data_IF_244882204380
#
_entry.id   IF_244882204380
#
_cell.length_a   1.000
_cell.length_b   1.000
_cell.length_c   1.000
_cell.angle_alpha   90.00
_cell.angle_beta   90.00
_cell.angle_gamma   90.00
#
_symmetry.space_group_name_H-M   'P 1'
#
loop_
_entity.id
_entity.type
_entity.pdbx_description
1 polymer ?
#
# COMPACT_ATOMS: atom_id res chain seq x y z
N UNK A 1 15.61 25.91 -6.52
CA UNK A 1 14.52 25.27 -6.41
C UNK A 1 14.95 23.89 -7.60
N UNK A 2 15.23 23.02 -7.07
CA UNK A 2 14.88 21.72 -7.36
C UNK A 2 14.26 20.92 -7.85
N UNK A 3 12.74 20.99 -9.21
CA UNK A 3 12.37 20.63 -8.92
C UNK A 3 12.12 18.73 -9.30
N UNK A 4 12.16 17.92 -8.03
CA UNK A 4 11.54 16.16 -7.72
C UNK A 4 10.20 16.49 -8.97
N UNK A 5 10.25 15.37 -10.39
CA UNK A 5 9.02 15.20 -10.63
C UNK A 5 9.00 13.79 -9.35
N UNK A 6 7.79 13.95 -8.39
CA UNK A 6 7.50 12.68 -7.57
C UNK A 6 6.04 12.28 -8.52
N UNK A 7 5.97 10.81 -9.19
CA UNK A 7 5.28 10.19 -9.48
C UNK A 7 4.80 9.19 -9.11
N UNK A 8 3.22 8.82 -8.25
CA UNK A 8 3.12 8.08 -7.97
C UNK A 8 2.49 6.30 -9.18
N UNK A 9 2.99 5.61 -8.28
CA UNK A 9 3.08 4.03 -9.69
C UNK A 9 1.50 3.79 -9.47
N UNK A 10 0.75 4.27 -10.66
CA UNK A 10 -0.09 3.62 -11.38
C UNK A 10 0.10 2.26 -12.10
N UNK A 11 -0.96 1.76 -12.38
CA UNK A 11 -0.82 0.53 -13.16
C UNK A 11 -1.28 0.53 -14.49
N UNK A 12 -1.28 1.44 -14.83
CA UNK A 12 -1.21 1.65 -16.61
C UNK A 12 -0.88 3.80 -16.99
N UNK A 13 0.56 4.00 -17.11
CA UNK A 13 0.32 4.91 -17.39
C UNK A 13 1.48 4.62 -18.87
N UNK A 14 1.00 5.31 -20.23
CA UNK A 14 1.33 4.52 -21.77
C UNK A 14 2.29 6.12 -22.10
N UNK A 15 3.32 5.92 -22.28
CA UNK A 15 3.94 6.87 -23.83
C UNK A 15 3.41 6.50 -25.04
N UNK A 16 3.22 7.47 -25.91
CA UNK A 16 3.55 7.82 -27.22
C UNK A 16 4.33 9.05 -27.73
N UNK A 17 5.34 8.64 -28.03
CA UNK A 17 6.17 10.11 -28.61
C UNK A 17 5.68 10.51 -30.16
N UNK A 18 4.95 11.47 -30.34
CA UNK A 18 5.39 12.49 -31.07
C UNK A 18 6.38 13.60 -30.91
N UNK A 19 7.02 12.66 -31.89
CA UNK A 19 8.05 13.85 -31.79
C UNK A 19 8.33 14.99 -31.05
N UNK A 20 9.53 14.88 -30.38
CA UNK A 20 10.06 16.24 -30.01
C UNK A 20 11.82 16.09 -29.56
N UNK A 21 12.90 16.51 -30.24
CA UNK A 21 14.55 16.52 -30.26
C UNK A 21 14.49 17.09 -28.72
N UNK A 22 14.62 16.10 -28.05
CA UNK A 22 16.21 16.40 -26.87
C UNK A 22 17.05 16.75 -27.58
N UNK A 23 18.25 17.86 -27.50
CA UNK A 23 18.98 18.25 -27.81
C UNK A 23 20.43 17.88 -27.20
N UNK A 24 20.62 17.82 -26.52
CA UNK A 24 21.36 17.38 -25.10
C UNK A 24 21.48 15.93 -24.00
N UNK A 25 21.58 14.68 -24.99
CA UNK A 25 22.10 13.60 -24.30
C UNK A 25 22.68 13.50 -23.03
N UNK A 26 23.67 14.20 -22.60
CA UNK A 26 24.58 14.29 -21.23
C UNK A 26 23.73 14.61 -20.21
N UNK A 27 22.57 15.20 -19.96
CA UNK A 27 22.43 16.17 -19.02
C UNK A 27 21.59 15.52 -17.87
N UNK A 28 21.12 13.56 -18.28
CA UNK A 28 20.80 12.93 -17.16
C UNK A 28 21.70 12.23 -16.72
N UNK A 29 23.10 12.42 -16.73
CA UNK A 29 23.84 11.67 -16.66
C UNK A 29 24.52 11.51 -15.31
N UNK A 30 24.28 10.30 -14.11
CA UNK A 30 24.53 10.28 -12.96
C UNK A 30 23.43 10.66 -12.59
N UNK A 31 22.00 10.88 -12.88
CA UNK A 31 20.64 11.06 -12.09
C UNK A 31 20.55 9.29 -11.45
N UNK A 32 20.32 9.50 -10.19
CA UNK A 32 19.67 8.38 -9.49
C UNK A 32 18.13 8.29 -9.18
N UNK A 33 17.94 6.46 -9.40
CA UNK A 33 16.44 6.39 -9.67
C UNK A 33 16.24 5.55 -8.54
N UNK A 34 15.66 6.62 -7.51
CA UNK A 34 15.20 5.57 -6.30
C UNK A 34 13.77 5.37 -5.87
N UNK A 35 13.45 3.99 -5.30
CA UNK A 35 12.17 3.60 -5.54
C UNK A 35 12.05 2.53 -4.12
N UNK A 36 10.38 3.16 -3.47
CA UNK A 36 10.40 2.50 -2.06
C UNK A 36 9.04 3.36 -1.60
N UNK A 37 8.49 3.44 -0.11
CA UNK A 37 7.46 3.68 0.29
C UNK A 37 7.43 5.00 1.02
N UNK A 38 8.88 5.28 1.46
CA UNK A 38 9.25 6.26 2.56
C UNK A 38 8.62 7.59 1.71
N UNK A 39 8.25 8.98 2.53
CA UNK A 39 7.72 10.10 2.16
C UNK A 39 8.94 10.71 2.44
N UNK A 40 9.57 10.46 3.71
CA UNK A 40 11.31 11.48 3.82
C UNK A 40 11.85 11.97 3.27
N UNK A 41 12.26 13.26 3.19
CA UNK A 41 13.19 14.16 2.27
C UNK A 41 12.52 13.98 1.07
N UNK A 42 11.06 14.07 0.64
CA UNK A 42 10.57 13.52 -0.57
C UNK A 42 10.96 12.48 -1.37
N UNK A 43 10.77 11.41 -0.28
CA UNK A 43 11.05 9.85 -0.91
C UNK A 43 12.65 9.99 -1.18
N UNK A 44 13.93 10.92 -0.99
CA UNK A 44 15.06 10.92 -0.79
C UNK A 44 15.99 9.42 0.06
N UNK A 45 15.80 9.05 0.65
CA UNK A 45 16.27 7.92 1.58
C UNK A 45 15.24 6.56 1.20
N UNK A 46 14.55 6.69 0.19
CA UNK A 46 14.29 5.70 -0.41
C UNK A 46 15.54 4.50 -0.98
N UNK A 47 15.88 3.27 -1.11
CA UNK A 47 16.87 2.55 -1.24
C UNK A 47 17.19 2.91 -3.39
N UNK A 48 18.08 2.89 -3.75
CA UNK A 48 18.70 3.12 -5.10
C UNK A 48 18.57 2.50 -5.73
N UNK A 49 17.43 2.06 -6.83
CA UNK A 49 17.48 1.11 -7.96
C UNK A 49 18.81 1.35 -8.96
N UNK A 50 18.87 1.98 -10.03
CA UNK A 50 19.80 2.41 -10.68
C UNK A 50 20.72 3.39 -10.94
N UNK A 51 21.74 4.00 -11.74
CA UNK A 51 22.20 5.24 -11.53
C UNK A 51 22.47 5.24 -13.05
N UNK A 52 22.06 6.21 -14.07
CA UNK A 52 21.44 6.73 -15.32
C UNK A 52 23.02 6.67 -15.67
N UNK A 53 23.51 5.90 -16.52
CA UNK A 53 25.09 6.45 -16.99
C UNK A 53 25.16 7.17 -18.54
N UNK A 54 24.10 6.63 -19.53
CA UNK A 54 23.95 7.51 -20.87
C UNK A 54 22.82 7.06 -21.33
N UNK A 55 22.66 8.05 -21.72
CA UNK A 55 20.84 7.64 -22.57
C UNK A 55 20.96 8.40 -24.20
N UNK A 56 21.22 7.58 -25.39
CA UNK A 56 21.37 8.45 -26.89
C UNK A 56 20.50 9.29 -26.84
N UNK A 57 20.66 10.25 -27.32
CA UNK A 57 19.72 11.46 -27.84
C UNK A 57 18.49 10.77 -28.61
N UNK A 58 16.93 11.23 -27.88
CA UNK A 58 16.52 10.26 -28.86
C UNK A 58 15.94 8.82 -28.70
N UNK A 59 17.17 8.14 -27.90
CA UNK A 59 16.74 6.83 -27.09
C UNK A 59 15.59 7.03 -25.74
N UNK A 60 15.26 5.76 -25.77
CA UNK A 60 14.54 4.98 -24.88
C UNK A 60 15.86 4.33 -23.97
N UNK A 61 15.88 4.39 -22.18
CA UNK A 61 16.54 2.85 -22.04
C UNK A 61 15.67 2.52 -20.64
N UNK A 62 15.68 0.91 -20.73
CA UNK A 62 15.21 0.30 -18.93
C UNK A 62 16.02 0.38 -18.47
N UNK A 63 15.60 0.34 -17.26
CA UNK A 63 16.69 0.01 -16.19
C UNK A 63 15.87 -1.29 -15.22
N UNK A 64 16.08 -2.07 -14.62
CA UNK A 64 15.83 -3.85 -14.17
C UNK A 64 15.81 -3.23 -12.56
N UNK A 65 14.52 -3.07 -11.78
CA UNK A 65 15.34 -2.84 -10.49
C UNK A 65 15.03 -4.26 -9.91
N UNK A 66 15.45 -5.24 -10.30
CA UNK A 66 15.28 -6.45 -9.67
C UNK A 66 13.97 -7.07 -8.25
N UNK A 67 13.01 -6.29 -9.07
CA UNK A 67 11.76 -6.60 -7.66
C UNK A 67 11.62 -6.01 -6.89
N UNK A 68 12.76 -4.82 -6.91
CA UNK A 68 12.13 -3.59 -5.09
C UNK A 68 11.00 -3.07 -5.19
N UNK A 69 10.81 -3.01 -4.16
CA UNK A 69 8.96 -2.47 -3.85
C UNK A 69 9.40 -1.40 -3.26
N UNK A 70 7.98 -0.70 -3.76
CA UNK A 70 8.28 0.84 -3.45
C UNK A 70 6.70 1.19 -4.54
N UNK A 71 6.58 2.31 -3.78
CA UNK A 71 4.67 3.04 -4.02
C UNK A 71 5.21 4.54 -4.90
N UNK A 72 6.46 4.73 -4.58
CA UNK A 72 6.65 6.44 -4.71
C UNK A 72 8.64 5.39 -5.75
N UNK A 73 8.40 6.48 -7.11
CA UNK A 73 9.52 6.77 -7.39
C UNK A 73 10.05 7.98 -7.71
N UNK A 74 11.44 8.14 -7.27
CA UNK A 74 12.23 9.03 -7.34
C UNK A 74 13.54 9.29 -8.44
N UNK A 75 13.32 10.05 -9.28
CA UNK A 75 14.16 10.37 -10.22
C UNK A 75 15.43 11.47 -9.67
N UNK A 76 16.82 11.69 -9.33
CA UNK A 76 17.63 12.95 -8.67
C UNK A 76 19.15 13.19 -9.56
N UNK A 77 19.02 13.98 -9.50
CA UNK A 77 20.49 14.83 -9.99
C UNK A 77 20.78 14.91 -9.03
N UNK A 78 22.29 14.88 -8.16
CA UNK A 78 22.77 15.18 -7.55
C UNK A 78 23.97 16.49 -7.72
N UNK A 79 24.15 16.77 -8.93
CA UNK A 79 24.84 18.18 -9.42
C UNK A 79 24.08 19.23 -9.19
N UNK A 80 25.17 20.33 -8.80
CA UNK A 80 24.93 21.52 -8.45
C UNK A 80 24.29 22.43 -9.62
N UNK A 81 23.60 23.33 -9.87
CA UNK A 81 22.68 24.22 -10.88
C UNK A 81 21.94 23.59 -11.94
N UNK A 82 22.31 21.95 -11.55
CA UNK A 82 21.44 20.99 -12.97
C UNK A 82 19.93 20.73 -12.92
N UNK A 83 19.16 20.76 -13.96
CA UNK A 83 17.99 21.41 -14.33
C UNK A 83 17.93 19.70 -14.29
N UNK A 84 17.19 18.61 -14.02
CA UNK A 84 16.25 17.64 -14.45
C UNK A 84 15.15 17.81 -15.49
N UNK A 85 15.52 17.33 -16.79
CA UNK A 85 14.47 17.49 -17.94
C UNK A 85 14.35 16.08 -18.30
N UNK A 86 13.24 15.47 -18.38
CA UNK A 86 13.05 14.48 -18.99
C UNK A 86 11.64 14.47 -19.62
N UNK A 87 11.36 14.13 -20.73
CA UNK A 87 10.14 14.12 -21.95
C UNK A 87 9.31 13.19 -21.17
N UNK A 88 9.61 12.04 -20.52
CA UNK A 88 8.28 10.87 -20.27
C UNK A 88 9.30 9.64 -19.40
N UNK A 89 8.44 9.46 -18.82
CA UNK A 89 8.66 8.51 -17.53
C UNK A 89 7.77 7.70 -17.90
N UNK A 90 7.88 6.05 -17.69
CA UNK A 90 7.31 5.00 -17.98
C UNK A 90 7.94 3.92 -16.08
N UNK A 91 6.53 3.96 -15.82
CA UNK A 91 7.30 2.50 -14.64
C UNK A 91 6.97 1.22 -14.82
N UNK A 92 6.70 -0.15 -14.71
CA UNK A 92 6.77 -0.83 -14.97
C UNK A 92 6.77 -1.08 -13.53
N UNK A 93 5.36 -1.69 -13.19
CA UNK A 93 5.73 -3.00 -11.69
C UNK A 93 4.59 -4.04 -11.89
N UNK A 94 4.98 -5.10 -11.54
CA UNK A 94 4.19 -5.96 -11.18
C UNK A 94 3.49 -6.07 -9.84
N UNK A 95 2.55 -6.49 -9.90
CA UNK A 95 1.72 -6.72 -8.19
C UNK A 95 3.13 -8.00 -8.26
N UNK A 96 3.72 -7.75 -6.39
CA UNK A 96 4.17 -8.60 -5.88
C UNK A 96 3.20 -9.92 -5.83
N UNK A 97 3.63 -11.08 -6.36
CA UNK A 97 2.98 -12.41 -5.50
C UNK A 97 2.72 -11.93 -4.67
N UNK A 98 1.10 -12.40 -4.16
CA UNK A 98 0.82 -12.35 -2.88
C UNK A 98 1.28 -12.89 -1.62
N UNK A 99 1.43 -12.53 -0.80
CA UNK A 99 2.37 -13.20 0.33
C UNK A 99 1.35 -14.20 0.99
N UNK A 100 2.58 -15.38 1.92
CA UNK A 100 1.85 -16.63 2.36
C UNK A 100 0.79 -16.08 2.90
N UNK A 101 -0.88 -16.70 3.10
CA UNK A 101 -1.71 -16.52 3.34
C UNK A 101 -2.62 -17.36 4.01
N UNK A 102 -3.97 -17.47 4.77
CA UNK A 102 -4.71 -18.47 5.00
C UNK A 102 -6.11 -17.93 4.44
N UNK A 103 -7.30 -18.62 4.37
CA UNK A 103 -8.31 -18.03 3.70
C UNK A 103 -9.20 -19.03 4.65
N UNK A 104 -10.23 -18.11 4.90
CA UNK A 104 -11.75 -18.64 5.66
C UNK A 104 -12.84 -17.75 5.22
N UNK A 105 -13.66 -18.08 5.61
CA UNK A 105 -15.17 -17.58 5.57
C UNK A 105 -16.20 -16.92 6.81
N UNK A 106 -16.08 -15.95 6.98
CA UNK A 106 -16.63 -15.12 8.32
C UNK A 106 -18.10 -14.76 7.67
N UNK A 107 -18.87 -15.16 8.66
CA UNK A 107 -20.81 -14.89 8.36
C UNK A 107 -21.08 -14.72 6.39
N UNK A 108 -20.41 -15.58 5.94
CA UNK A 108 -20.51 -15.64 4.45
C UNK A 108 -19.88 -15.06 3.52
N UNK A 109 -18.71 -13.78 4.25
CA UNK A 109 -17.81 -13.25 3.74
C UNK A 109 -15.85 -14.14 3.36
N UNK A 110 -15.91 -13.92 2.66
CA UNK A 110 -14.30 -14.47 2.41
C UNK A 110 -13.61 -13.55 3.29
N UNK A 111 -12.45 -13.98 3.94
CA UNK A 111 -10.91 -13.32 4.38
C UNK A 111 -9.79 -14.27 4.05
N UNK A 112 -9.03 -13.24 4.32
CA UNK A 112 -7.77 -13.70 3.98
C UNK A 112 -6.64 -13.19 5.21
N UNK A 113 -6.25 -13.74 6.12
CA UNK A 113 -4.76 -13.28 6.77
C UNK A 113 -3.69 -13.55 6.48
N UNK A 114 -2.73 -12.42 6.17
CA UNK A 114 -1.86 -12.40 5.39
C UNK A 114 -0.36 -11.96 5.98
N UNK A 115 0.35 -12.94 5.96
CA UNK A 115 1.78 -13.57 6.65
C UNK A 115 2.79 -12.28 5.97
N UNK A 116 2.48 -11.15 6.41
CA UNK A 116 3.05 -9.77 5.40
C UNK A 116 3.15 -8.79 6.39
N UNK A 117 4.00 -8.27 7.32
CA UNK A 117 4.09 -7.48 8.49
C UNK A 117 4.07 -5.58 7.69
N UNK A 118 3.24 -5.31 7.70
CA UNK A 118 3.35 -3.96 6.65
C UNK A 118 2.69 -2.88 8.54
N UNK A 119 2.78 -1.48 8.30
CA UNK A 119 2.00 -0.64 8.50
C UNK A 119 0.24 -0.35 8.14
N UNK A 120 -0.36 0.06 8.48
CA UNK A 120 -1.72 0.13 8.45
C UNK A 120 -2.02 0.78 7.21
N UNK A 121 -1.41 1.85 6.66
CA UNK A 121 -1.58 2.21 5.74
C UNK A 121 -1.67 1.52 4.66
N UNK A 122 -0.46 0.82 4.52
CA UNK A 122 0.23 -0.19 3.67
C UNK A 122 -0.71 -1.42 3.67
N UNK A 123 -0.75 -1.86 4.70
CA UNK A 123 -1.83 -3.16 5.09
C UNK A 123 -3.38 -3.14 3.95
N UNK A 124 -3.81 -1.66 4.06
CA UNK A 124 -5.21 -1.15 3.47
C UNK A 124 -4.62 -1.21 1.90
N UNK A 125 -3.84 -0.87 1.47
CA UNK A 125 -3.65 -0.45 0.18
C UNK A 125 -3.30 -2.13 -0.64
N UNK A 126 -2.44 -2.65 0.13
CA UNK A 126 -2.17 -4.07 -0.03
C UNK A 126 -3.85 -4.99 0.07
N UNK A 127 -4.82 -4.44 0.87
CA UNK A 127 -5.95 -5.48 0.55
C UNK A 127 -6.63 -4.89 -0.55
N UNK A 128 -6.09 -3.79 -0.80
CA UNK A 128 -6.98 -2.74 -2.36
C UNK A 128 -6.49 -3.39 -3.70
N UNK A 129 -5.13 -3.78 -3.13
CA UNK A 129 -4.66 -4.22 -4.77
C UNK A 129 -4.71 -5.36 -5.28
N UNK A 130 -4.42 -6.62 -4.05
CA UNK A 130 -4.51 -8.09 -3.94
C UNK A 130 -6.01 -8.30 -4.09
N UNK A 131 -7.08 -7.79 -3.27
CA UNK A 131 -8.23 -8.75 -2.24
C UNK A 131 -9.71 -7.42 -2.75
N UNK A 132 -10.09 -6.73 -1.87
CA UNK A 132 -11.14 -6.16 -1.72
C UNK A 132 -11.05 -4.82 -1.24
N UNK A 133 -10.59 -5.27 0.64
CA UNK A 133 -10.33 -3.90 1.10
C UNK A 133 -10.05 -5.24 2.78
N UNK A 134 -9.73 -4.33 3.51
CA UNK A 134 -9.56 -4.25 5.18
C UNK A 134 -10.91 -4.84 5.74
N UNK A 135 -10.68 -5.92 6.48
CA UNK A 135 -11.81 -6.54 7.47
C UNK A 135 -12.39 -5.71 8.39
N UNK A 136 -13.77 -5.22 8.13
CA UNK A 136 -14.82 -4.37 8.69
C UNK A 136 -15.63 -5.95 9.72
N UNK A 137 -15.54 -5.66 10.86
CA UNK A 137 -16.42 -7.16 11.69
C UNK A 137 -17.48 -5.96 12.57
N UNK A 138 -18.85 -6.38 12.28
CA UNK A 138 -19.96 -5.64 12.16
C UNK A 138 -20.78 -6.56 13.04
N UNK A 139 -20.60 -7.40 13.74
CA UNK A 139 -21.37 -8.32 14.70
C UNK A 139 -21.12 -9.08 15.84
N UNK A 140 -21.59 -10.09 16.18
CA UNK A 140 -21.25 -10.61 17.43
C UNK A 140 -20.68 -11.70 16.90
N UNK A 141 -21.68 -12.31 15.68
CA UNK A 141 -21.39 -13.58 15.29
C UNK A 141 -20.18 -13.57 14.65
N UNK A 142 -19.55 -12.30 13.89
CA UNK A 142 -18.27 -12.36 12.95
C UNK A 142 -17.39 -12.02 13.81
N UNK A 143 -17.48 -11.66 14.73
CA UNK A 143 -16.34 -11.46 15.97
C UNK A 143 -15.83 -13.06 16.36
N UNK A 144 -16.76 -13.65 16.46
CA UNK A 144 -16.20 -15.42 17.53
C UNK A 144 -15.83 -15.97 16.11
N UNK A 145 -16.35 -15.52 15.11
CA UNK A 145 -15.95 -16.31 13.64
C UNK A 145 -14.43 -15.91 13.42
N UNK A 146 -14.13 -14.85 13.43
CA UNK A 146 -12.72 -14.44 13.48
C UNK A 146 -11.96 -14.75 14.68
N UNK A 147 -12.47 -14.60 15.74
CA UNK A 147 -12.04 -15.32 16.76
C UNK A 147 -11.10 -16.44 16.76
N UNK A 148 -12.08 -17.38 16.25
CA UNK A 148 -11.84 -19.00 15.70
C UNK A 148 -11.02 -19.37 14.52
N UNK A 149 -10.83 -18.31 13.31
CA UNK A 149 -9.95 -18.43 12.30
C UNK A 149 -8.27 -17.89 12.56
N UNK A 150 -8.00 -16.47 13.98
CA UNK A 150 -7.08 -16.26 14.43
C UNK A 150 -6.22 -16.99 15.21
N UNK A 151 -7.02 -17.91 16.33
CA UNK A 151 -7.04 -18.73 17.40
C UNK A 151 -5.78 -20.16 16.45
N UNK A 152 -6.95 -20.97 15.56
CA UNK A 152 -6.05 -21.71 14.28
C UNK A 152 -5.25 -21.29 13.10
N UNK A 153 -4.81 -19.93 13.40
CA UNK A 153 -4.00 -19.53 12.00
C UNK A 153 -2.53 -20.47 12.25
N UNK A 154 -2.27 -20.55 10.72
CA UNK A 154 -1.49 -21.88 10.39
C UNK A 154 0.46 -21.38 10.84
N UNK A 155 0.43 -20.18 11.55
CA UNK A 155 1.35 -19.34 11.54
C UNK A 155 1.22 -18.50 12.91
N UNK A 156 2.41 -17.96 13.70
CA UNK A 156 2.58 -17.26 14.89
C UNK A 156 2.12 -16.06 14.33
N UNK A 157 1.17 -15.82 14.95
CA UNK A 157 0.65 -14.57 14.82
C UNK A 157 1.50 -13.07 15.42
N UNK A 158 1.47 -12.03 14.80
CA UNK A 158 1.68 -10.58 15.68
C UNK A 158 0.89 -10.30 16.83
N UNK A 159 1.04 -9.96 18.17
CA UNK A 159 0.61 -9.37 19.14
C UNK A 159 -1.02 -9.11 18.79
N UNK A 160 -0.94 -7.73 17.77
CA UNK A 160 -1.94 -7.34 17.01
C UNK A 160 -2.52 -7.71 16.13
N UNK A 161 -3.27 -7.81 15.04
CA UNK A 161 -3.54 -8.13 13.48
C UNK A 161 -4.40 -6.50 13.32
N UNK A 162 -3.90 -6.31 12.47
CA UNK A 162 -4.63 -4.80 11.60
C UNK A 162 -6.20 -5.49 11.32
N UNK A 163 -7.39 -4.78 11.32
CA UNK A 163 -8.47 -4.54 10.50
C UNK A 163 -8.90 -3.57 10.05
N UNK A 164 -9.65 -2.70 9.31
CA UNK A 164 -10.45 -1.98 8.73
C UNK A 164 -10.91 -0.83 9.35
N UNK A 165 -10.37 -0.58 10.76
CA UNK A 165 -11.23 0.43 11.81
C UNK A 165 -10.04 1.64 11.62
N UNK A 166 -10.76 2.71 11.44
CA UNK A 166 -9.84 4.13 12.04
C UNK A 166 -10.67 5.32 12.10
N UNK A 167 -9.55 6.11 13.28
CA UNK A 167 -10.57 7.28 14.16
C UNK A 167 -10.14 8.58 13.44
N UNK A 168 -11.20 9.21 13.32
CA UNK A 168 -11.13 11.04 13.05
C UNK A 168 -10.13 11.26 14.06
N UNK A 169 -9.13 12.05 13.27
CA UNK A 169 -8.19 13.07 14.49
C UNK A 169 -9.10 14.05 15.32
N UNK A 170 -10.39 14.09 15.05
CA UNK A 170 -11.23 15.29 15.42
C UNK A 170 -12.04 14.93 16.48
N UNK A 171 -12.92 14.40 16.25
CA UNK A 171 -14.07 14.06 16.73
C UNK A 171 -14.00 12.35 17.70
N UNK A 172 -12.82 11.60 17.52
CA UNK A 172 -12.78 10.36 18.22
C UNK A 172 -13.63 9.35 17.90
N UNK A 173 -13.91 9.87 16.70
CA UNK A 173 -15.46 9.00 15.82
C UNK A 173 -14.32 7.69 15.00
N UNK A 174 -14.75 6.09 15.70
CA UNK A 174 -14.53 5.63 14.42
C UNK A 174 -15.35 5.13 13.55
N UNK A 175 -14.52 4.30 12.47
CA UNK A 175 -15.35 4.25 11.34
C UNK A 175 -14.18 2.95 10.25
N UNK A 176 -15.19 2.14 9.72
CA UNK A 176 -14.26 1.25 8.61
C UNK A 176 -14.05 1.64 7.61
N UNK A 177 -12.92 1.31 6.99
CA UNK A 177 -12.61 2.06 5.43
C UNK A 177 -13.05 1.45 4.32
N UNK A 178 -13.91 0.05 4.61
CA UNK A 178 -14.67 -0.64 3.55
C UNK A 178 -16.33 0.11 3.71
N UNK A 179 -16.24 1.02 4.28
CA UNK A 179 -17.90 1.83 4.30
C UNK A 179 -18.83 1.40 5.36
N UNK A 180 -18.78 0.22 5.77
CA UNK A 180 -19.52 -0.46 6.43
C UNK A 180 -20.01 0.34 8.21
N UNK A 181 -20.82 0.60 8.36
CA UNK A 181 -21.67 0.80 9.32
C UNK A 181 -20.80 0.03 10.75
N UNK A 182 -20.60 1.98 11.79
CA UNK A 182 -19.60 0.89 12.94
C UNK A 182 -21.54 0.66 14.18
N UNK A 183 -21.59 -0.55 13.95
CA UNK A 183 -22.83 -0.44 14.64
C UNK A 183 -22.46 -1.77 15.62
N UNK A 184 -21.58 -2.33 15.99
CA UNK A 184 -20.93 -3.53 17.13
C UNK A 184 -19.45 -3.11 17.14
N UNK A 185 -18.97 -3.03 18.38
CA UNK A 185 -17.77 -2.80 19.00
C UNK A 185 -17.20 -4.32 19.90
N UNK A 186 -15.98 -3.96 19.70
CA UNK A 186 -15.19 -4.97 21.17
C UNK A 186 -14.25 -4.31 22.10
N UNK A 187 -14.12 -3.25 22.00
CA UNK A 187 -13.15 -2.83 22.51
C UNK A 187 -12.53 -3.08 24.03
N UNK A 188 -11.49 -3.37 24.33
CA UNK A 188 -10.74 -3.33 25.43
C UNK A 188 -10.89 -2.20 26.22
N UNK A 189 -11.49 -2.69 27.60
CA UNK A 189 -11.68 -1.40 28.46
C UNK A 189 -10.32 -0.62 28.74
N UNK A 190 -10.53 0.64 28.18
CA UNK A 190 -9.10 1.38 28.15
C UNK A 190 -8.20 1.68 29.82
N UNK A 191 -7.43 1.46 29.67
CA UNK A 191 -6.50 1.80 31.12
C UNK A 191 -6.26 3.14 30.61
N UNK A 192 -6.25 4.33 31.53
CA UNK A 192 -6.71 5.86 31.48
C UNK A 192 -5.19 6.24 30.74
N UNK A 193 -4.36 5.78 30.24
CA UNK A 193 -3.24 6.74 30.40
C UNK A 193 -2.47 6.54 28.49
N UNK A 194 -3.07 5.74 27.73
CA UNK A 194 -2.61 5.89 26.29
C UNK A 194 -3.16 7.08 25.26
N UNK A 195 -2.20 7.61 24.85
CA UNK A 195 -1.94 8.38 23.88
C UNK A 195 -3.06 7.21 22.75
N UNK A 196 -4.25 8.17 22.68
CA UNK A 196 -4.89 7.36 22.00
C UNK A 196 -4.43 6.82 19.89
N UNK A 197 -4.27 5.81 18.98
CA UNK A 197 -3.50 6.09 18.51
C UNK A 197 -5.16 5.97 17.13
N UNK A 198 -5.00 6.46 15.95
CA UNK A 198 -6.14 6.69 14.90
C UNK A 198 -6.28 5.21 14.61
N UNK A 199 -5.27 4.19 14.60
CA UNK A 199 -5.45 2.71 14.05
C UNK A 199 -6.05 1.58 14.83
N UNK A 200 -6.66 0.53 14.30
CA UNK A 200 -7.22 -0.46 15.21
C UNK A 200 -7.12 -1.50 14.39
N UNK A 201 -6.66 -2.19 15.88
CA UNK A 201 -6.48 -3.63 15.48
C UNK A 201 -7.03 -5.01 16.45
N UNK A 202 -6.83 -6.34 15.91
CA UNK A 202 -7.61 -7.22 17.04
C UNK A 202 -6.04 -7.68 17.73
N UNK A 203 -6.11 -7.81 19.22
CA UNK A 203 -5.32 -8.17 20.32
C UNK A 203 -6.05 -9.79 19.81
N UNK A 204 -4.43 -10.45 19.93
CA UNK A 204 -4.23 -11.56 19.57
C UNK A 204 -4.38 -12.55 20.59
N UNK A 205 -4.29 -12.14 21.86
CA UNK A 205 -4.69 -12.66 23.37
C UNK A 205 -6.12 -12.89 23.20
N UNK A 206 -6.13 -14.04 24.34
CA UNK A 206 -7.80 -14.14 24.52
C UNK A 206 -8.20 -13.11 25.77
N UNK A 207 -9.54 -12.48 25.22
CA UNK A 207 -10.74 -12.98 24.05
C UNK A 207 -10.89 -11.92 22.90
N UNK A 208 -9.51 -11.78 22.12
CA UNK A 208 -9.50 -10.86 20.99
C UNK A 208 -10.23 -9.35 21.00
N UNK A 209 -10.07 -8.63 22.02
CA UNK A 209 -10.74 -7.42 22.08
C UNK A 209 -9.71 -6.54 21.03
N UNK A 210 -10.43 -5.66 20.78
CA UNK A 210 -10.41 -4.38 19.67
C UNK A 210 -9.32 -3.30 20.54
N UNK A 211 -7.98 -2.93 19.73
CA UNK A 211 -7.40 -1.80 20.81
C UNK A 211 -7.03 -1.21 19.26
N UNK A 212 -6.63 -0.04 20.04
CA UNK A 212 -5.74 1.21 19.33
C UNK A 212 -4.61 1.20 19.34
N UNK A 213 -4.14 1.35 18.15
CA UNK A 213 -2.53 0.72 18.05
C UNK A 213 -1.93 1.65 17.26
N UNK A 214 -0.72 1.95 17.52
CA UNK A 214 0.18 2.83 16.61
C UNK A 214 0.23 2.68 15.20
N UNK A 215 -0.16 3.16 14.08
CA UNK A 215 -0.55 3.13 12.77
C UNK A 215 1.22 2.89 12.25
N UNK A 216 1.83 3.06 12.64
CA UNK A 216 3.22 2.61 11.62
C UNK A 216 4.00 1.80 12.60
N UNK A 217 3.02 1.24 13.43
CA UNK A 217 3.49 -0.73 14.03
C UNK A 217 3.35 -1.97 12.30
N UNK A 218 3.95 -2.47 12.33
CA UNK A 218 4.21 -3.69 11.24
C UNK A 218 3.69 -4.66 11.81
N UNK A 219 2.48 -5.28 11.60
CA UNK A 219 1.52 -6.04 11.69
C UNK A 219 0.85 -6.88 10.77
N UNK A 220 1.03 -8.14 11.05
CA UNK A 220 0.05 -8.79 10.19
C UNK A 220 -1.37 -8.51 9.82
N UNK A 221 -2.33 -8.67 8.64
CA UNK A 221 -4.04 -8.41 8.43
C UNK A 221 -4.45 -8.77 8.32
N UNK A 222 -6.00 -8.58 7.94
CA UNK A 222 -6.83 -9.71 7.66
C UNK A 222 -7.57 -8.56 6.72
N UNK A 223 -7.84 -9.27 5.00
CA UNK A 223 -8.42 -8.77 4.13
C UNK A 223 -9.82 -9.38 3.97
N UNK A 224 -10.90 -8.57 3.41
CA UNK A 224 -11.84 -9.04 3.07
C UNK A 224 -11.46 -9.46 1.47
N UNK A 225 -11.96 -11.03 1.33
CA UNK A 225 -11.70 -11.19 -0.13
C UNK A 225 -13.43 -10.70 -0.65
N UNK A 226 -13.51 -10.51 -1.95
CA UNK A 226 -14.74 -10.20 -2.69
C UNK A 226 -15.54 -11.71 -2.77
N UNK A 227 -16.76 -11.88 -2.26
CA UNK A 227 -17.51 -13.06 -3.04
C UNK A 227 -19.21 -12.77 -3.00
N UNK A 228 -19.20 -12.08 -3.65
CA UNK A 228 -20.55 -11.79 -4.49
C UNK A 228 -20.27 -12.16 -5.89
N UNK A 229 -20.59 -13.53 -6.51
CA UNK A 229 -20.83 -13.74 -7.95
C UNK A 229 -21.17 -12.34 -8.42
N UNK A 230 -20.70 -11.89 -9.36
CA UNK A 230 -21.46 -10.92 -10.37
C UNK A 230 -20.68 -8.78 -10.03
N UNK A 231 -20.22 -9.20 -9.29
CA UNK A 231 -18.95 -7.70 -9.27
C UNK A 231 -17.42 -8.11 -9.66
N UNK A 232 -18.49 -7.81 -11.51
CA UNK A 232 -17.26 -8.10 -12.05
C UNK A 232 -16.24 -6.85 -11.86
N UNK A 233 -15.14 -7.16 -11.68
CA UNK A 233 -14.54 -5.71 -11.68
C UNK A 233 -13.95 -5.51 -12.68
N UNK A 234 -15.00 -4.26 -13.49
CA UNK A 234 -14.82 -3.69 -14.70
C UNK A 234 -13.35 -2.60 -14.62
N UNK A 235 -12.58 -3.32 -15.16
CA UNK A 235 -11.17 -2.71 -15.24
C UNK A 235 -11.38 -1.89 -16.76
N UNK A 236 -11.96 -0.53 -16.37
CA UNK A 236 -11.99 0.72 -17.57
C UNK A 236 -10.24 0.63 -17.89
N UNK A 237 -10.32 0.54 -18.86
CA UNK A 237 -9.31 1.08 -19.99
C UNK A 237 -9.62 2.28 -20.72
N UNK A 238 -8.55 3.45 -20.56
CA UNK A 238 -8.80 4.56 -21.37
C UNK A 238 -9.13 4.19 -22.53
N UNK A 239 -9.52 3.83 -23.52
CA UNK A 239 -10.08 4.13 -25.01
C UNK A 239 -9.42 5.41 -25.57
N UNK A 240 -7.79 5.79 -25.91
CA UNK A 240 -7.74 6.82 -26.75
C UNK A 240 -6.36 5.87 -27.41
N UNK A 241 -6.32 5.36 -28.32
CA UNK A 241 -5.98 4.66 -29.33
C UNK A 241 -6.50 5.93 -30.45
N UNK A 242 -6.30 6.88 -31.09
CA UNK A 242 -5.52 6.73 -32.49
C UNK A 242 -3.90 6.90 -32.01
#
# INVERSE_FOLDING_TARGET
>A
SSLSNVTPVEPHLKSRQHHHRIHIPERLDSAEILIGNSLENNGGNNPSCAVVTSIPSGGTHTFECGGMIGRLVRISLNRPNSVLTLCEVEVYGELAAPSPSFSAVVSGRGIVVVEKKLCWSDALFYCRDFYWDLLSIRSKGEQKEVEEVLRNASFPLTQHVWMGLRRYLMDSIWFWMSGASVNYSYWKTHSPLQISSPCGGVDTSDPFHWTDVPCGDHLYFICLTDVQEEVKRVTFYSSTRP
#
